data_IF_697484687086
#
_entry.id   IF_697484687086
#
_cell.length_a   1.000
_cell.length_b   1.000
_cell.length_c   1.000
_cell.angle_alpha   90.00
_cell.angle_beta   90.00
_cell.angle_gamma   90.00
#
_symmetry.space_group_name_H-M   'P 1'
#
loop_
_entity.id
_entity.type
_entity.pdbx_description
1 polymer ?
#
# COMPACT_ATOMS: atom_id res chain seq x y z
N UNK A 1 13.91 0.49 -9.63
CA UNK A 1 13.53 -0.81 -8.46
C UNK A 1 12.09 -0.31 -7.50
N UNK A 2 12.04 1.15 -7.04
CA UNK A 2 10.39 1.10 -6.84
C UNK A 2 9.55 1.25 -7.54
N UNK A 3 9.86 1.14 -9.07
CA UNK A 3 8.08 0.80 -9.66
C UNK A 3 7.37 -0.37 -9.64
N UNK A 4 8.34 -1.56 -9.32
CA UNK A 4 7.37 -2.94 -8.95
C UNK A 4 6.89 -3.00 -7.93
N UNK A 5 8.12 -2.52 -7.15
CA UNK A 5 7.68 -2.13 -5.61
C UNK A 5 6.30 -1.47 -5.22
N UNK A 6 5.91 -0.70 -6.18
CA UNK A 6 4.61 0.32 -5.69
C UNK A 6 3.58 -0.42 -6.60
N UNK A 7 4.20 -1.12 -8.15
CA UNK A 7 2.84 -1.59 -8.36
C UNK A 7 2.38 -3.26 -7.67
N UNK A 8 3.38 -3.80 -6.28
CA UNK A 8 3.55 -4.98 -5.71
C UNK A 8 2.23 -4.59 -4.38
N UNK A 9 2.65 -3.24 -4.00
CA UNK A 9 2.06 -2.24 -2.81
C UNK A 9 0.43 -2.34 -3.25
N UNK A 10 0.56 -1.28 -5.00
CA UNK A 10 -0.81 -1.54 -5.07
C UNK A 10 -1.77 -2.49 -5.35
N UNK A 11 -0.86 -3.41 -5.62
CA UNK A 11 -1.81 -5.10 -5.83
C UNK A 11 -2.09 -5.97 -4.53
N UNK A 12 -1.44 -5.70 -3.17
CA UNK A 12 -1.50 -5.72 -2.39
C UNK A 12 -2.85 -5.35 -1.25
N UNK A 13 -2.92 -3.80 -1.82
CA UNK A 13 -3.70 -2.48 -1.07
C UNK A 13 -5.14 -3.07 -2.11
N UNK A 14 -5.04 -3.55 -3.28
CA UNK A 14 -6.46 -3.92 -3.76
C UNK A 14 -6.91 -5.16 -3.10
N UNK A 15 -6.02 -6.04 -3.29
CA UNK A 15 -6.38 -7.33 -2.88
C UNK A 15 -7.29 -6.97 -0.98
N UNK A 16 -6.04 -6.26 0.05
CA UNK A 16 -6.73 -5.91 1.11
C UNK A 16 -7.89 -5.46 1.02
N UNK A 17 -8.30 -4.66 -0.04
CA UNK A 17 -9.57 -3.83 -0.36
C UNK A 17 -10.73 -4.76 -0.42
N UNK A 18 -10.51 -5.93 -1.48
CA UNK A 18 -11.25 -6.74 -1.41
C UNK A 18 -11.69 -7.71 -0.31
N UNK A 19 -10.74 -8.30 0.24
CA UNK A 19 -10.90 -9.12 1.51
C UNK A 19 -11.87 -8.34 2.67
N UNK A 20 -11.20 -7.26 2.86
CA UNK A 20 -12.11 -6.36 3.67
C UNK A 20 -13.65 -5.93 3.11
N UNK A 21 -14.13 -5.84 1.96
CA UNK A 21 -15.18 -5.91 1.34
C UNK A 21 -16.28 -7.27 1.34
N UNK A 22 -15.13 -8.30 1.74
CA UNK A 22 -15.78 -9.68 1.98
C UNK A 22 -16.16 -9.99 2.98
N UNK A 23 -14.98 -9.27 4.55
CA UNK A 23 -15.45 -9.16 5.38
C UNK A 23 -16.98 -8.57 5.74
N UNK A 24 -16.69 -7.27 5.06
CA UNK A 24 -18.08 -6.03 4.96
C UNK A 24 -19.13 -7.30 5.52
N UNK A 25 -19.52 -8.58 3.80
CA UNK A 25 -20.55 -8.83 4.16
C UNK A 25 -20.91 -9.97 4.75
N UNK A 26 -19.60 -10.94 5.43
CA UNK A 26 -19.27 -11.92 5.62
C UNK A 26 -19.60 -12.19 7.31
N UNK A 27 -18.89 -11.02 7.87
CA UNK A 27 -18.37 -10.59 9.09
C UNK A 27 -17.80 -11.70 10.18
N UNK A 28 -16.91 -12.57 9.47
CA UNK A 28 -16.26 -14.23 9.79
C UNK A 28 -14.71 -13.45 10.51
N UNK A 29 -14.81 -13.03 11.58
CA UNK A 29 -13.28 -13.06 12.33
C UNK A 29 -12.69 -13.46 11.38
N UNK A 30 -12.30 -14.23 10.84
CA UNK A 30 -11.25 -15.00 10.30
C UNK A 30 -10.91 -14.41 9.03
N UNK A 31 -12.17 -13.93 8.32
CA UNK A 31 -11.61 -12.88 7.30
C UNK A 31 -11.35 -11.36 7.14
N UNK A 32 -11.61 -10.97 8.62
CA UNK A 32 -10.76 -9.61 8.55
C UNK A 32 -9.43 -9.93 9.45
N UNK A 33 -9.21 -10.76 9.97
CA UNK A 33 -7.67 -11.22 9.91
C UNK A 33 -6.90 -11.44 9.20
N UNK A 34 -7.65 -12.02 8.16
CA UNK A 34 -6.26 -12.24 6.27
C UNK A 34 -6.47 -10.87 6.15
N UNK A 35 -7.40 -10.34 5.79
CA UNK A 35 -7.85 -8.48 5.36
C UNK A 35 -6.62 -7.56 5.68
N UNK A 36 -6.37 -7.62 7.24
CA UNK A 36 -5.43 -7.32 8.39
C UNK A 36 -3.78 -7.35 7.90
N UNK A 37 -2.99 -8.72 7.83
CA UNK A 37 -2.53 -9.45 7.65
C UNK A 37 -1.90 -8.80 6.16
N UNK A 38 -2.74 -8.71 5.18
CA UNK A 38 -2.43 -8.49 3.76
C UNK A 38 -2.37 -6.93 3.72
N UNK A 39 -3.47 -6.08 4.54
CA UNK A 39 -3.32 -5.07 4.23
C UNK A 39 -1.96 -4.23 5.04
N UNK A 40 -1.30 -5.01 6.00
CA UNK A 40 -0.18 -4.82 6.74
C UNK A 40 1.51 -4.88 5.49
N UNK A 41 1.05 -5.90 5.02
CA UNK A 41 2.23 -6.39 3.78
C UNK A 41 2.22 -5.27 2.73
N UNK A 42 1.15 -4.92 2.49
CA UNK A 42 0.75 -3.57 1.17
C UNK A 42 1.38 -2.58 2.15
N UNK A 43 1.35 -2.16 3.39
CA UNK A 43 1.86 -1.16 3.97
C UNK A 43 3.48 -0.59 4.20
N UNK A 44 3.82 -2.19 4.47
CA UNK A 44 5.43 -2.72 4.41
C UNK A 44 6.01 -2.35 2.98
N UNK A 45 5.12 -2.77 2.01
CA UNK A 45 5.71 -3.09 0.61
C UNK A 45 5.66 -1.32 0.28
N UNK A 46 4.85 -0.26 0.40
CA UNK A 46 4.96 0.95 -0.03
C UNK A 46 5.61 1.46 1.10
N UNK A 47 5.75 1.41 1.78
CA UNK A 47 6.89 2.04 3.06
C UNK A 47 8.58 2.01 2.12
N UNK A 48 8.51 0.20 1.90
CA UNK A 48 10.12 0.30 1.22
C UNK A 48 9.70 0.79 -0.25
N UNK A 49 8.69 0.92 -1.11
CA UNK A 49 8.96 1.60 -2.30
C UNK A 49 9.17 3.41 -1.90
N UNK A 50 8.85 3.87 -0.96
CA UNK A 50 9.16 5.71 -0.31
C UNK A 50 10.52 5.56 -0.10
N UNK A 51 10.71 4.67 0.19
CA UNK A 51 12.41 4.54 1.06
C UNK A 51 12.96 4.65 -0.79
N UNK A 52 13.18 3.66 -1.49
CA UNK A 52 13.62 3.28 -2.56
C UNK A 52 13.09 4.96 -3.85
N UNK A 53 12.21 5.18 -3.77
CA UNK A 53 11.74 6.41 -4.17
C UNK A 53 12.31 7.57 -3.63
N UNK A 54 12.87 7.88 -2.57
CA UNK A 54 13.89 8.45 -1.98
C UNK A 54 14.97 8.69 -2.35
N UNK A 55 15.45 7.65 -2.18
CA UNK A 55 16.68 7.41 -2.74
C UNK A 55 17.46 7.80 -4.10
N UNK A 56 16.54 6.76 -4.96
CA UNK A 56 16.42 7.08 -6.31
C UNK A 56 16.39 8.58 -6.72
N UNK A 57 15.02 9.42 -6.04
CA UNK A 57 15.38 11.06 -6.66
C UNK A 57 15.88 11.80 -6.05
N UNK A 58 16.78 11.88 -4.71
CA UNK A 58 17.48 12.69 -4.15
C UNK A 58 16.43 13.32 -3.46
N UNK A 59 15.18 13.83 -3.24
CA UNK A 59 14.04 14.61 -2.53
C UNK A 59 13.17 13.44 -2.15
N UNK A 60 12.26 13.86 -1.11
CA UNK A 60 11.35 13.68 -0.81
C UNK A 60 9.81 13.73 -1.70
N UNK A 61 9.48 12.35 -2.04
CA UNK A 61 8.80 12.27 -3.34
C UNK A 61 7.44 13.22 -3.16
N UNK A 62 7.39 14.18 -3.38
CA UNK A 62 6.43 15.33 -3.90
C UNK A 62 6.15 15.92 -4.65
N UNK A 63 7.06 15.83 -5.63
CA UNK A 63 7.48 17.35 -6.38
C UNK A 63 6.45 16.86 -7.86
N UNK A 64 6.48 15.78 -7.71
CA UNK A 64 5.13 14.93 -9.31
C UNK A 64 3.83 14.59 -8.37
N UNK A 65 2.52 14.67 -9.72
CA UNK A 65 1.36 13.99 -8.92
C UNK A 65 1.07 13.05 -8.48
N UNK A 66 1.97 12.23 -9.18
CA UNK A 66 1.80 10.75 -9.03
C UNK A 66 2.63 10.47 -7.82
N UNK A 67 3.72 11.26 -6.99
CA UNK A 67 4.54 11.47 -5.93
C UNK A 67 3.63 11.61 -4.94
N UNK A 68 2.70 12.56 -4.88
CA UNK A 68 2.39 13.01 -4.18
C UNK A 68 1.10 12.55 -3.66
N UNK A 69 0.17 11.71 -4.39
CA UNK A 69 -0.76 10.66 -4.35
C UNK A 69 0.03 9.56 -3.81
N UNK A 70 1.18 8.95 -3.93
CA UNK A 70 1.35 8.02 -4.00
C UNK A 70 2.06 8.02 -1.99
N UNK A 71 2.73 9.02 -1.82
CA UNK A 71 3.06 9.90 -0.52
C UNK A 71 2.08 9.65 0.08
N UNK A 72 0.75 10.25 0.31
CA UNK A 72 -0.22 10.60 0.86
C UNK A 72 -0.89 9.55 0.73
N UNK A 73 -1.22 8.75 0.16
CA UNK A 73 -1.29 7.22 0.42
C UNK A 73 -1.24 6.89 0.77
N UNK A 74 0.30 6.65 1.07
CA UNK A 74 0.95 5.63 2.57
C UNK A 74 0.92 6.37 3.47
N UNK A 75 1.06 8.37 3.46
CA UNK A 75 0.56 8.74 4.78
C UNK A 75 -0.68 7.84 5.60
N UNK A 76 -1.50 7.52 5.09
CA UNK A 76 -2.55 7.21 5.85
C UNK A 76 -3.10 6.19 5.89
N UNK A 77 -2.21 5.34 5.65
CA UNK A 77 -1.95 3.91 5.19
C UNK A 77 -1.97 3.36 7.21
#
# INVERSE_FOLDING_TARGET
MSYLLFQAAFAAYLAAAVIYTVFFFSQKAQVRNVARIVFIVAASLHTVNIIFRYIEAGHTPITSIHETISFFAWSVS
#
